data_IF_879334420092
#
_entry.id   IF_879334420092
#
_cell.length_a   1.000
_cell.length_b   1.000
_cell.length_c   1.000
_cell.angle_alpha   90.00
_cell.angle_beta   90.00
_cell.angle_gamma   90.00
#
_symmetry.space_group_name_H-M   'P 1'
#
loop_
_entity.id
_entity.type
_entity.pdbx_description
1 polymer ?
#
# COMPACT_ATOMS: atom_id res chain seq x y z
N UNK A 1 7.67 -21.70 40.68
CA UNK A 1 6.85 -22.79 40.48
C UNK A 1 6.75 -23.53 38.80
N UNK A 2 6.51 -24.52 38.32
CA UNK A 2 7.02 -24.44 36.90
C UNK A 2 5.76 -25.50 36.69
N UNK A 3 4.75 -25.23 35.96
CA UNK A 3 3.21 -26.15 36.00
C UNK A 3 3.75 -27.03 34.41
N UNK A 4 4.08 -27.70 34.23
CA UNK A 4 3.78 -28.57 33.40
C UNK A 4 2.39 -28.72 33.23
N UNK A 5 1.86 -28.30 31.95
CA UNK A 5 0.48 -29.34 31.19
C UNK A 5 0.66 -30.00 30.25
N UNK A 6 -0.22 -30.87 29.93
CA UNK A 6 0.17 -32.16 29.45
C UNK A 6 -0.48 -31.78 28.01
N UNK A 7 0.42 -32.87 27.28
CA UNK A 7 0.09 -33.56 26.27
C UNK A 7 -0.75 -34.79 26.55
N UNK A 8 -1.94 -34.55 25.82
CA UNK A 8 -3.21 -35.65 25.61
C UNK A 8 -3.17 -36.12 24.20
N UNK A 9 -1.84 -36.73 23.64
CA UNK A 9 -1.69 -37.74 21.98
C UNK A 9 -3.40 -38.62 22.61
N UNK A 10 -4.18 -38.45 21.85
CA UNK A 10 -5.24 -39.46 21.28
C UNK A 10 -4.85 -40.22 20.62
N UNK A 11 -4.89 -41.52 20.68
CA UNK A 11 -4.34 -43.00 19.72
C UNK A 11 -5.81 -42.93 19.46
N UNK A 12 -6.57 -42.68 17.97
CA UNK A 12 -7.03 -43.11 16.90
C UNK A 12 -7.22 -44.84 16.80
N UNK A 13 -8.17 -45.97 16.54
CA UNK A 13 -7.91 -47.19 15.73
C UNK A 13 -7.80 -46.51 14.23
N UNK A 14 -6.72 -47.53 13.58
CA UNK A 14 -6.79 -47.64 12.28
C UNK A 14 -7.75 -48.75 11.93
N UNK A 15 -8.86 -48.32 10.92
CA UNK A 15 -9.49 -49.27 10.47
C UNK A 15 -8.77 -49.57 9.08
N UNK A 16 -8.91 -50.88 8.88
CA UNK A 16 -8.40 -51.60 7.31
C UNK A 16 -9.47 -51.24 6.07
N UNK A 17 -9.38 -50.29 5.37
CA UNK A 17 -9.41 -50.05 3.88
C UNK A 17 -10.25 -51.42 2.79
N UNK A 18 -11.12 -52.09 2.93
CA UNK A 18 -11.56 -53.00 2.03
C UNK A 18 -11.53 -52.41 0.43
N UNK A 19 -10.60 -52.78 -0.07
CA UNK A 19 -10.79 -52.32 -1.76
C UNK A 19 -11.76 -53.61 -2.57
N UNK A 20 -12.90 -52.60 -2.96
CA UNK A 20 -14.12 -53.16 -3.49
C UNK A 20 -13.42 -53.36 -5.17
N UNK A 21 -12.68 -54.85 -5.60
CA UNK A 21 -13.02 -55.20 -7.17
C UNK A 21 -14.28 -54.75 -8.05
N UNK A 22 -13.71 -53.83 -8.64
CA UNK A 22 -14.69 -53.47 -9.59
C UNK A 22 -14.12 -53.76 -11.23
N UNK A 23 -14.37 -55.38 -11.55
CA UNK A 23 -14.53 -55.74 -12.89
C UNK A 23 -15.89 -55.13 -13.33
N UNK A 24 -15.92 -54.04 -14.04
CA UNK A 24 -16.85 -53.86 -14.86
C UNK A 24 -16.62 -53.35 -16.40
N UNK A 25 -16.75 -54.72 -17.05
CA UNK A 25 -16.64 -54.91 -18.92
C UNK A 25 -18.01 -54.09 -19.06
N UNK A 26 -18.15 -52.59 -19.50
CA UNK A 26 -18.75 -52.46 -19.96
C UNK A 26 -18.18 -51.41 -21.79
N UNK A 27 -18.55 -52.00 -22.70
CA UNK A 27 -18.20 -51.82 -24.62
C UNK A 27 -18.63 -50.44 -24.56
N UNK A 28 -17.70 -49.64 -25.01
CA UNK A 28 -17.58 -48.17 -25.36
C UNK A 28 -18.33 -48.36 -26.94
N UNK A 29 -19.58 -48.09 -27.43
CA UNK A 29 -19.49 -47.51 -28.07
C UNK A 29 -19.35 -46.81 -29.25
N UNK A 30 -18.49 -47.19 -30.11
CA UNK A 30 -17.44 -46.21 -30.75
C UNK A 30 -18.77 -44.87 -31.87
N UNK A 31 -19.79 -44.44 -31.16
CA UNK A 31 -20.79 -43.78 -32.00
C UNK A 31 -20.99 -41.95 -31.85
N UNK A 32 -20.04 -41.82 -31.06
CA UNK A 32 -20.09 -40.48 -30.17
C UNK A 32 -19.53 -39.80 -31.06
N UNK A 33 -19.27 -39.65 -32.70
CA UNK A 33 -18.32 -38.98 -33.84
C UNK A 33 -19.47 -38.19 -34.83
N UNK A 34 -21.00 -37.66 -33.97
CA UNK A 34 -21.54 -37.34 -34.59
C UNK A 34 -21.41 -35.09 -34.30
N UNK A 35 -21.17 -34.47 -35.29
CA UNK A 35 -20.60 -33.04 -35.06
C UNK A 35 -21.11 -32.26 -34.61
N UNK A 36 -22.90 -32.80 -34.24
CA UNK A 36 -23.56 -31.70 -33.79
C UNK A 36 -24.97 -31.81 -32.44
N UNK A 37 -24.18 -32.80 -31.88
CA UNK A 37 -25.34 -33.27 -30.57
C UNK A 37 -24.55 -31.98 -29.14
N UNK A 38 -26.05 -31.43 -29.03
CA UNK A 38 -25.54 -30.97 -27.81
C UNK A 38 -25.27 -31.27 -26.69
N UNK A 39 -23.87 -31.19 -26.56
CA UNK A 39 -23.44 -31.78 -24.92
C UNK A 39 -22.99 -31.12 -23.88
N UNK A 40 -22.70 -31.18 -22.33
CA UNK A 40 -22.67 -30.20 -21.35
C UNK A 40 -21.88 -30.36 -21.49
N UNK A 41 -20.43 -29.65 -22.11
CA UNK A 41 -18.72 -29.87 -21.78
C UNK A 41 -19.13 -28.69 -23.14
N UNK A 42 -19.91 -28.80 -23.75
CA UNK A 42 -19.63 -27.47 -25.27
C UNK A 42 -20.35 -26.39 -24.72
N UNK A 43 -21.15 -26.11 -23.65
CA UNK A 43 -21.36 -24.83 -22.91
C UNK A 43 -20.69 -24.45 -22.24
N UNK A 44 -19.63 -24.42 -21.81
CA UNK A 44 -18.48 -24.38 -21.06
C UNK A 44 -17.68 -23.72 -22.18
N UNK A 45 -17.19 -24.49 -23.36
CA UNK A 45 -16.35 -24.26 -24.45
C UNK A 45 -16.83 -23.01 -24.80
N UNK A 46 -18.11 -22.80 -25.04
CA UNK A 46 -19.11 -21.67 -25.80
C UNK A 46 -18.65 -20.43 -25.04
N UNK A 47 -18.84 -20.86 -23.21
CA UNK A 47 -18.72 -19.56 -22.52
C UNK A 47 -17.36 -19.13 -22.31
N UNK A 48 -16.15 -20.35 -22.33
CA UNK A 48 -14.43 -19.82 -22.43
C UNK A 48 -14.35 -18.83 -23.82
N UNK A 49 -14.71 -19.54 -24.93
CA UNK A 49 -14.74 -18.76 -26.53
C UNK A 49 -15.24 -17.57 -26.81
N UNK A 50 -16.58 -17.53 -25.85
CA UNK A 50 -17.15 -15.71 -25.57
C UNK A 50 -16.83 -14.84 -24.61
N UNK A 51 -15.99 -15.55 -23.22
CA UNK A 51 -14.98 -14.53 -22.68
C UNK A 51 -13.42 -14.26 -23.33
N UNK A 52 -13.09 -15.52 -24.06
CA UNK A 52 -12.09 -14.75 -24.74
C UNK A 52 -12.27 -14.40 -25.91
N UNK A 53 -13.29 -14.06 -26.71
CA UNK A 53 -13.19 -13.03 -27.77
C UNK A 53 -13.73 -11.64 -27.32
N UNK A 54 -14.50 -11.38 -26.19
CA UNK A 54 -14.38 -10.37 -25.43
C UNK A 54 -13.09 -9.87 -24.67
N UNK A 55 -12.23 -10.89 -24.14
CA UNK A 55 -11.26 -10.23 -23.76
C UNK A 55 -10.36 -9.98 -24.81
N UNK A 56 -10.24 -10.45 -26.01
CA UNK A 56 -9.77 -10.09 -27.41
C UNK A 56 -10.11 -8.77 -28.00
N UNK A 57 -11.11 -8.48 -27.85
CA UNK A 57 -11.81 -7.02 -27.80
C UNK A 57 -11.31 -5.63 -27.48
N UNK A 58 -11.07 -6.42 -26.24
CA UNK A 58 -10.58 -5.31 -25.14
C UNK A 58 -9.46 -5.12 -25.04
N UNK A 59 -8.23 -6.49 -25.58
CA UNK A 59 -6.92 -6.30 -25.46
C UNK A 59 -6.56 -5.26 -27.09
N UNK A 60 -7.41 -5.64 -28.38
CA UNK A 60 -6.99 -4.91 -29.52
C UNK A 60 -7.60 -3.73 -29.27
N UNK A 61 -8.48 -3.13 -28.66
CA UNK A 61 -8.62 -2.05 -28.34
C UNK A 61 -8.17 -1.00 -28.01
N UNK A 62 -7.29 -1.90 -26.71
CA UNK A 62 -6.11 -1.16 -25.40
C UNK A 62 -5.02 -1.32 -26.75
N UNK A 63 -4.76 -2.32 -27.28
CA UNK A 63 -3.12 -2.13 -28.46
C UNK A 63 -3.80 -0.68 -29.24
N UNK A 64 -4.84 -0.60 -29.93
CA UNK A 64 -5.18 0.64 -30.75
C UNK A 64 -5.09 1.84 -30.79
N UNK A 65 -5.19 1.93 -29.35
CA UNK A 65 -5.20 3.14 -28.37
C UNK A 65 -3.99 3.43 -28.40
N UNK A 66 -2.86 2.39 -27.94
CA UNK A 66 -1.43 2.75 -27.69
C UNK A 66 -0.83 3.16 -29.21
N UNK A 67 -1.44 2.56 -29.84
CA UNK A 67 -0.64 2.99 -31.14
C UNK A 67 -0.86 4.31 -31.55
N UNK A 68 -1.90 5.23 -31.08
CA UNK A 68 -1.77 6.78 -31.17
C UNK A 68 -1.11 7.98 -30.50
N UNK A 69 -0.41 7.26 -29.23
CA UNK A 69 0.94 7.94 -28.31
C UNK A 69 1.75 7.50 -28.53
N UNK A 70 2.79 7.25 -28.94
CA UNK A 70 4.05 7.63 -28.50
C UNK A 70 4.79 7.88 -29.62
N UNK A 71 5.49 9.15 -29.05
CA UNK A 71 6.91 9.77 -29.25
C UNK A 71 7.72 9.09 -28.20
N UNK A 72 9.46 8.65 -28.52
CA UNK A 72 9.49 7.89 -27.04
C UNK A 72 10.22 8.65 -26.60
N UNK A 73 10.71 8.95 -25.19
CA UNK A 73 11.39 9.19 -23.94
C UNK A 73 11.12 8.54 -23.04
N UNK A 74 12.73 7.76 -22.60
CA UNK A 74 12.91 7.99 -21.24
C UNK A 74 12.27 7.15 -19.86
N UNK A 75 12.52 6.15 -19.44
CA UNK A 75 12.83 5.72 -18.09
C UNK A 75 12.84 4.43 -17.39
N UNK A 76 13.33 3.25 -17.74
CA UNK A 76 13.68 2.10 -16.80
C UNK A 76 12.70 2.15 -15.56
N UNK A 77 11.42 1.85 -15.27
CA UNK A 77 11.35 1.52 -13.41
C UNK A 77 11.93 0.18 -13.26
N UNK A 78 12.06 -0.14 -12.76
CA UNK A 78 12.88 -1.37 -12.17
C UNK A 78 11.57 -1.76 -11.05
N UNK A 79 10.24 -3.01 -11.60
CA UNK A 79 9.43 -3.65 -11.04
C UNK A 79 9.50 -4.56 -10.47
N UNK A 80 10.29 -4.33 -8.94
CA UNK A 80 10.47 -4.94 -8.27
C UNK A 80 9.36 -6.05 -7.50
N UNK A 81 8.66 -7.13 -8.04
CA UNK A 81 8.16 -8.24 -8.27
C UNK A 81 8.36 -9.10 -6.80
N UNK A 82 7.09 -8.66 -5.72
CA UNK A 82 7.65 -9.79 -4.34
C UNK A 82 7.42 -10.88 -4.94
N UNK A 83 8.24 -11.66 -4.36
CA UNK A 83 8.65 -13.30 -4.72
C UNK A 83 7.84 -13.80 -3.01
N UNK A 84 6.69 -14.30 -2.72
CA UNK A 84 6.31 -15.22 -1.91
C UNK A 84 7.01 -16.59 -1.77
N UNK A 85 7.61 -16.12 -0.14
CA UNK A 85 8.94 -17.63 0.39
C UNK A 85 7.87 -18.62 0.03
N UNK A 86 8.24 -19.91 -0.94
CA UNK A 86 7.68 -20.84 -1.33
C UNK A 86 8.38 -21.76 0.17
N UNK A 87 7.00 -21.86 1.01
CA UNK A 87 7.57 -23.29 2.77
C UNK A 87 7.52 -24.37 1.80
N UNK A 88 8.72 -25.29 2.07
CA UNK A 88 8.85 -26.49 1.31
C UNK A 88 7.90 -27.74 1.51
N UNK A 89 7.01 -27.84 -0.01
CA UNK A 89 6.25 -29.16 -0.04
C UNK A 89 7.09 -29.79 -1.21
N UNK A 90 7.08 -31.13 0.16
CA UNK A 90 8.63 -31.80 -0.36
C UNK A 90 7.90 -32.08 -1.83
N UNK A 91 9.47 -32.35 -2.35
CA UNK A 91 9.25 -32.72 -3.98
C UNK A 91 10.11 -33.49 -4.43
N UNK A 92 9.35 -34.56 -4.40
CA UNK A 92 9.65 -36.37 -4.40
C UNK A 92 8.53 -36.85 -6.21
N UNK A 93 9.06 -35.53 -7.28
CA UNK A 93 8.93 -36.45 -8.37
C UNK A 93 9.10 -34.90 -9.63
N UNK A 94 9.85 -35.85 -10.09
CA UNK A 94 10.16 -35.31 -11.56
C UNK A 94 10.90 -33.81 -11.94
N UNK A 95 12.03 -33.61 -12.10
CA UNK A 95 12.63 -32.29 -12.76
C UNK A 95 12.54 -31.12 -12.62
N UNK A 96 13.75 -30.44 -12.62
CA UNK A 96 13.19 -28.98 -12.28
C UNK A 96 13.78 -28.11 -13.66
N UNK A 97 12.59 -28.22 -14.41
CA UNK A 97 12.15 -27.63 -16.00
C UNK A 97 11.04 -28.15 -16.67
N UNK A 98 10.19 -29.06 -16.17
CA UNK A 98 9.62 -29.66 -17.24
C UNK A 98 8.00 -28.56 -17.15
N UNK A 99 7.27 -28.33 -18.01
CA UNK A 99 6.08 -27.67 -18.32
C UNK A 99 5.20 -28.71 -17.89
N UNK A 100 4.34 -28.83 -16.49
CA UNK A 100 3.11 -29.55 -16.25
C UNK A 100 1.91 -28.75 -16.67
N UNK A 101 0.77 -28.78 -16.91
CA UNK A 101 -0.70 -28.18 -17.55
C UNK A 101 -0.57 -27.34 -16.72
N UNK A 102 -1.26 -28.12 -14.93
CA UNK A 102 -1.36 -27.37 -14.00
C UNK A 102 -0.45 -25.98 -13.34
N UNK A 103 1.05 -26.07 -13.48
CA UNK A 103 1.84 -25.20 -13.34
C UNK A 103 2.03 -23.93 -14.90
N UNK A 104 1.35 -24.64 -15.67
CA UNK A 104 1.05 -23.05 -16.88
C UNK A 104 0.07 -22.41 -16.23
N UNK A 105 -1.06 -22.72 -15.82
CA UNK A 105 -2.14 -22.26 -15.35
C UNK A 105 -2.09 -21.53 -14.19
N UNK A 106 -1.16 -22.15 -13.00
CA UNK A 106 -1.16 -21.17 -12.07
C UNK A 106 -0.04 -19.80 -13.12
N UNK A 107 0.64 -19.90 -13.34
CA UNK A 107 1.18 -19.12 -13.60
C UNK A 107 0.89 -18.19 -14.79
N UNK A 108 -0.42 -18.68 -15.38
CA UNK A 108 -1.60 -17.84 -16.45
C UNK A 108 -2.10 -16.95 -15.48
N UNK A 109 -2.37 -17.43 -14.01
CA UNK A 109 -3.38 -16.88 -13.12
C UNK A 109 -2.61 -15.54 -12.27
N UNK A 110 -1.32 -15.99 -11.77
CA UNK A 110 -0.55 -15.02 -11.76
C UNK A 110 -0.45 -13.85 -12.51
N UNK A 111 -0.03 -14.16 -13.41
CA UNK A 111 0.15 -12.90 -15.07
C UNK A 111 -1.14 -12.18 -14.75
N UNK A 112 -2.43 -12.37 -14.83
CA UNK A 112 -3.51 -11.57 -14.61
C UNK A 112 -4.03 -11.62 -13.62
N UNK A 113 -3.70 -11.92 -12.35
CA UNK A 113 -3.99 -11.12 -11.40
C UNK A 113 -2.81 -9.73 -10.80
N UNK A 114 -1.99 -9.97 -11.27
CA UNK A 114 -0.83 -9.30 -11.65
C UNK A 114 -1.14 -7.26 -12.69
N UNK A 115 -1.52 -8.06 -13.45
CA UNK A 115 -2.06 -7.35 -14.23
C UNK A 115 -3.47 -6.63 -13.99
N UNK A 116 -4.22 -7.15 -13.68
CA UNK A 116 -5.48 -6.53 -12.83
C UNK A 116 -5.48 -5.52 -12.13
N UNK A 117 -4.37 -5.78 -11.03
CA UNK A 117 -4.12 -5.42 -9.97
C UNK A 117 -3.33 -3.60 -10.63
N UNK A 118 -2.18 -3.48 -11.07
CA UNK A 118 -2.10 -2.73 -12.26
C UNK A 118 -2.52 -1.84 -12.47
N UNK A 119 -3.82 -2.49 -13.65
CA UNK A 119 -5.20 -1.49 -14.18
C UNK A 119 -5.71 -1.11 -12.96
N UNK A 120 -6.13 -1.99 -11.83
CA UNK A 120 -6.96 -1.10 -10.50
C UNK A 120 -6.05 -0.17 -10.14
N UNK A 121 -5.18 0.29 -9.85
CA UNK A 121 -3.61 1.03 -9.41
C UNK A 121 -3.87 1.93 -10.05
N UNK A 122 -4.11 1.85 -11.33
CA UNK A 122 -3.49 3.02 -12.21
C UNK A 122 -5.21 3.79 -12.27
N UNK A 123 -6.02 2.85 -12.33
CA UNK A 123 -7.49 3.53 -12.25
C UNK A 123 -7.54 4.45 -11.34
N UNK A 124 -7.20 3.65 -10.06
CA UNK A 124 -7.37 4.10 -8.67
C UNK A 124 -6.84 5.76 -8.64
N UNK A 125 -5.24 6.10 -9.23
CA UNK A 125 -4.50 7.06 -9.33
C UNK A 125 -5.59 8.30 -10.44
N UNK A 126 -5.92 7.55 -11.30
CA UNK A 126 -6.84 8.49 -11.94
C UNK A 126 -8.27 8.81 -11.50
N UNK A 127 -9.03 7.95 -10.62
CA UNK A 127 -10.30 8.34 -9.89
C UNK A 127 -9.51 8.93 -8.69
N UNK A 128 -8.53 9.70 -8.56
CA UNK A 128 -8.29 10.65 -6.83
C UNK A 128 -8.46 9.55 -5.67
N UNK A 129 -8.33 8.35 -5.99
CA UNK A 129 -8.73 7.20 -4.86
C UNK A 129 -7.27 6.94 -4.49
N UNK A 130 -5.72 7.06 -4.50
CA UNK A 130 -4.72 6.88 -4.22
C UNK A 130 -4.51 7.82 -2.95
N UNK A 131 -3.03 7.31 -1.88
CA UNK A 131 -2.85 8.10 -0.87
C UNK A 131 -2.32 9.82 -1.07
N UNK A 132 -2.25 10.10 -2.31
CA UNK A 132 -1.31 11.38 -2.86
C UNK A 132 -3.33 12.04 -3.13
N UNK A 133 -3.87 11.87 -3.38
CA UNK A 133 -5.38 12.63 -3.65
C UNK A 133 -5.71 12.84 -2.09
N UNK A 134 -5.73 11.85 -0.87
CA UNK A 134 -6.22 11.96 0.43
C UNK A 134 -5.67 12.84 0.69
N UNK A 135 -4.05 13.17 0.87
CA UNK A 135 -3.51 13.95 1.46
C UNK A 135 -3.52 15.35 0.73
N UNK A 136 -4.00 15.29 -0.35
CA UNK A 136 -4.50 16.77 -1.42
C UNK A 136 -5.89 17.18 -1.03
N UNK A 137 -6.81 16.15 -0.62
CA UNK A 137 -7.78 16.84 0.20
C UNK A 137 -7.95 17.17 1.61
N UNK A 138 -6.78 16.82 2.21
CA UNK A 138 -6.31 17.27 3.32
C UNK A 138 -6.19 18.64 3.78
N UNK A 139 -4.93 18.66 2.71
CA UNK A 139 -4.53 20.27 2.26
C UNK A 139 -4.84 21.08 1.56
N UNK A 140 -6.54 20.81 0.78
CA UNK A 140 -7.79 21.74 0.56
C UNK A 140 -8.26 21.97 1.49
N UNK A 141 -8.36 21.10 2.37
CA UNK A 141 -9.32 21.29 3.34
C UNK A 141 -8.75 22.38 4.70
N UNK A 142 -7.55 21.99 4.50
CA UNK A 142 -6.55 23.13 5.67
C UNK A 142 -6.53 24.42 4.82
N UNK A 143 -6.69 24.52 3.83
CA UNK A 143 -6.74 25.99 2.55
C UNK A 143 -5.18 26.40 2.70
N UNK A 144 -4.44 24.69 2.53
CA UNK A 144 -2.55 24.96 2.26
C UNK A 144 -2.65 25.15 0.78
N UNK A 145 -3.58 25.06 -0.06
CA UNK A 145 -3.61 25.14 -1.67
C UNK A 145 -3.30 26.86 -2.23
N UNK A 146 -1.40 27.11 -2.21
CA UNK A 146 -1.01 28.01 -2.90
C UNK A 146 -2.09 28.99 -4.18
N UNK A 147 -2.98 28.98 -3.67
CA UNK A 147 -3.48 29.77 -5.17
C UNK A 147 -2.55 29.94 -6.41
N UNK A 148 -2.76 29.62 -7.45
CA UNK A 148 -1.05 29.65 -8.12
C UNK A 148 -1.27 31.41 -8.87
N UNK A 149 -2.04 32.03 -7.85
CA UNK A 149 -1.61 33.76 -8.23
C UNK A 149 -0.24 34.23 -7.65
N UNK A 150 0.69 33.07 -7.37
CA UNK A 150 1.94 33.50 -6.63
C UNK A 150 2.19 34.77 -5.65
N UNK A 151 0.72 34.59 -4.86
CA UNK A 151 1.03 35.69 -3.38
C UNK A 151 0.64 34.27 -2.42
N UNK A 152 2.23 33.73 -1.70
CA UNK A 152 1.84 33.24 -0.57
C UNK A 152 1.13 34.39 0.62
N UNK A 153 0.37 34.59 0.35
CA UNK A 153 -0.53 35.07 1.27
C UNK A 153 -0.26 33.78 2.67
N UNK A 154 0.73 34.14 3.66
CA UNK A 154 0.83 33.78 4.56
C UNK A 154 -0.76 34.07 5.81
N UNK A 155 -1.96 33.24 5.43
CA UNK A 155 -3.27 33.29 5.85
C UNK A 155 -2.48 32.85 7.54
N UNK A 156 -2.81 33.96 8.57
CA UNK A 156 -3.03 33.77 10.11
C UNK A 156 -3.67 32.45 10.03
N UNK A 157 -3.42 31.16 11.13
CA UNK A 157 -3.86 30.27 11.07
C UNK A 157 -5.52 30.48 11.82
N UNK A 158 -6.20 30.03 10.76
CA UNK A 158 -7.73 29.98 11.26
C UNK A 158 -7.89 29.08 12.11
N UNK A 159 -8.20 29.81 13.25
CA UNK A 159 -9.16 28.59 14.53
C UNK A 159 -10.12 27.50 13.27
N UNK A 160 -9.44 26.30 13.65
CA UNK A 160 -10.21 25.47 12.86
C UNK A 160 -11.67 24.58 13.49
N UNK A 161 -12.74 24.85 12.65
CA UNK A 161 -13.51 24.53 13.34
C UNK A 161 -14.23 22.68 13.84
N UNK A 162 -14.73 22.64 14.94
CA UNK A 162 -14.82 21.09 15.79
C UNK A 162 -15.35 20.08 14.16
N UNK A 163 -16.34 20.82 12.88
CA UNK A 163 -16.26 19.86 12.28
C UNK A 163 -15.32 19.80 11.35
N UNK A 164 -14.31 20.69 10.86
CA UNK A 164 -13.11 20.17 9.90
C UNK A 164 -12.13 19.49 10.69
N UNK A 165 -12.09 19.81 12.15
CA UNK A 165 -11.41 19.05 12.57
C UNK A 165 -11.62 17.28 12.37
N UNK A 166 -13.17 16.93 12.42
CA UNK A 166 -13.75 15.78 12.03
C UNK A 166 -13.39 15.68 11.07
N UNK A 167 -13.67 16.21 9.77
CA UNK A 167 -13.49 15.53 8.22
C UNK A 167 -11.66 15.63 8.32
N UNK A 168 -10.87 16.32 8.63
CA UNK A 168 -9.23 16.17 8.51
C UNK A 168 -9.16 14.46 9.81
N UNK A 169 -9.53 13.79 10.57
CA UNK A 169 -9.92 12.97 11.27
C UNK A 169 -9.53 11.62 10.79
N UNK A 170 -11.58 11.78 9.99
CA UNK A 170 -11.77 10.56 8.78
C UNK A 170 -10.80 10.36 7.38
N UNK A 171 -9.78 11.47 6.98
CA UNK A 171 -8.91 11.50 6.11
C UNK A 171 -7.91 10.94 6.65
N UNK A 172 -7.47 11.61 7.93
CA UNK A 172 -6.32 10.59 8.61
C UNK A 172 -6.53 9.29 8.16
N UNK A 173 -7.60 8.60 8.65
CA UNK A 173 -7.48 7.08 8.73
C UNK A 173 -7.95 6.99 7.93
N UNK A 174 -8.27 7.28 6.43
CA UNK A 174 -8.25 6.67 5.40
C UNK A 174 -7.04 6.85 4.40
N UNK A 175 -6.27 7.55 5.00
CA UNK A 175 -4.58 7.72 4.86
C UNK A 175 -3.64 6.35 5.62
N UNK A 176 -4.26 6.29 6.46
CA UNK A 176 -3.69 4.95 7.78
C UNK A 176 -4.29 3.81 7.13
N UNK A 177 -5.16 3.59 6.31
CA UNK A 177 -5.42 2.93 5.58
C UNK A 177 -4.71 2.02 4.76
N UNK A 178 -4.31 3.07 3.69
CA UNK A 178 -2.83 3.00 2.83
C UNK A 178 -2.34 2.60 3.25
N UNK A 179 -1.26 3.09 4.63
CA UNK A 179 -0.08 2.37 4.93
C UNK A 179 -0.23 1.19 5.45
N UNK A 180 -1.15 0.48 5.57
CA UNK A 180 -1.64 -1.03 5.61
C UNK A 180 -1.96 -2.11 4.68
N UNK A 181 -1.87 -1.23 3.20
CA UNK A 181 -1.93 -1.97 1.92
C UNK A 181 -1.03 -3.13 1.69
N UNK A 182 -1.46 -3.81 1.15
CA UNK A 182 -1.00 -4.79 0.80
C UNK A 182 0.33 -4.72 -0.36
N UNK A 183 0.56 -3.75 -0.94
CA UNK A 183 0.78 -2.98 -2.28
C UNK A 183 2.27 -2.03 -1.43
N UNK A 184 2.97 -2.37 -1.20
CA UNK A 184 4.92 -1.99 -1.25
C UNK A 184 4.29 -0.97 -1.68
N UNK A 185 4.45 -0.47 -2.83
CA UNK A 185 3.83 1.14 -3.49
C UNK A 185 3.30 1.64 -2.77
N UNK A 186 1.70 1.57 -2.75
CA UNK A 186 0.79 2.52 -1.80
C UNK A 186 1.40 2.89 -0.93
N UNK A 187 1.67 1.41 0.51
CA UNK A 187 2.70 1.61 1.65
C UNK A 187 3.39 2.65 1.51
N UNK A 188 4.41 2.55 0.84
CA UNK A 188 5.67 3.47 0.59
C UNK A 188 4.72 4.96 0.59
N UNK A 189 4.26 5.29 -0.62
CA UNK A 189 3.62 6.67 -0.83
C UNK A 189 2.52 7.31 0.33
N UNK A 190 1.89 6.66 1.02
CA UNK A 190 1.27 6.67 1.87
C UNK A 190 2.41 7.40 3.22
N UNK A 191 2.90 6.50 3.75
CA UNK A 191 3.73 6.71 4.26
C UNK A 191 4.55 7.96 4.32
N UNK A 192 5.13 8.41 3.01
CA UNK A 192 5.49 9.97 2.55
C UNK A 192 4.54 11.05 2.87
N UNK A 193 3.51 10.69 2.08
CA UNK A 193 2.32 11.92 2.76
C UNK A 193 2.01 11.63 3.74
N UNK A 194 1.55 10.58 4.63
CA UNK A 194 2.00 11.13 6.32
C UNK A 194 2.90 11.86 7.42
N UNK A 195 4.34 11.74 6.54
CA UNK A 195 5.03 12.41 7.00
C UNK A 195 5.19 13.76 6.58
N UNK A 196 4.71 14.37 5.51
CA UNK A 196 4.58 15.48 5.06
C UNK A 196 3.75 16.40 5.61
N UNK A 197 2.43 15.69 5.51
CA UNK A 197 0.96 16.32 6.18
C UNK A 197 1.27 16.80 7.75
N UNK A 198 2.25 15.76 8.41
CA UNK A 198 2.61 15.83 10.12
C UNK A 198 3.78 17.05 10.19
N UNK A 199 4.52 17.09 8.91
CA UNK A 199 5.58 18.45 9.20
C UNK A 199 5.06 19.83 8.49
N UNK A 200 4.31 19.82 7.78
CA UNK A 200 3.49 21.10 7.51
C UNK A 200 2.66 21.56 8.00
N UNK A 201 1.56 20.42 8.57
CA UNK A 201 0.75 21.36 9.80
C UNK A 201 0.37 20.76 10.76
N UNK A 202 0.89 21.40 11.96
CA UNK A 202 0.40 20.97 13.38
C UNK A 202 -0.83 20.47 13.85
N UNK A 203 -1.66 21.01 13.55
CA UNK A 203 -3.04 21.02 13.49
C UNK A 203 -3.57 19.24 12.86
N UNK A 204 -2.95 19.14 11.48
CA UNK A 204 -2.91 17.60 11.11
C UNK A 204 -2.40 16.76 12.30
N UNK A 205 -0.84 17.37 12.35
CA UNK A 205 -0.08 16.35 13.15
C UNK A 205 -0.94 15.93 14.30
N UNK A 206 -1.66 16.77 15.42
CA UNK A 206 -2.73 16.44 16.15
C UNK A 206 -3.53 15.54 16.01
N UNK A 207 -4.41 15.83 14.62
CA UNK A 207 -5.32 14.99 14.09
C UNK A 207 -4.78 13.87 14.23
N UNK A 208 -3.61 13.68 13.55
CA UNK A 208 -3.10 11.95 13.19
C UNK A 208 -2.43 11.30 14.42
N UNK A 209 -1.96 12.33 15.51
CA UNK A 209 -1.68 11.58 16.46
C UNK A 209 -3.27 11.29 17.77
N UNK A 210 -3.97 12.02 17.27
CA UNK A 210 -4.76 11.20 18.35
C UNK A 210 -5.45 9.74 17.29
N UNK A 211 -5.58 9.94 16.16
CA UNK A 211 -5.96 8.55 14.99
C UNK A 211 -4.98 7.19 15.63
N UNK A 212 -3.96 7.48 15.82
CA UNK A 212 -2.88 6.96 15.99
C UNK A 212 -2.74 6.11 17.54
N UNK A 213 -3.20 6.63 18.04
CA UNK A 213 -3.10 6.02 19.59
C UNK A 213 -4.27 4.68 19.17
N UNK A 214 -5.12 4.93 18.33
CA UNK A 214 -6.11 3.52 18.52
C UNK A 214 -5.60 2.60 17.69
N UNK A 215 -4.72 2.88 16.60
CA UNK A 215 -4.32 1.83 15.29
C UNK A 215 -2.56 2.03 15.33
N UNK A 216 -1.93 1.46 15.80
CA UNK A 216 -0.15 0.82 15.48
C UNK A 216 0.29 0.85 14.00
N UNK A 217 0.94 1.93 13.36
CA UNK A 217 1.52 1.93 12.06
C UNK A 217 2.75 0.93 12.86
N UNK A 218 2.31 -0.27 13.18
CA UNK A 218 3.49 -1.77 12.76
C UNK A 218 3.25 -2.04 11.66
N UNK A 219 4.50 -1.67 10.62
CA UNK A 219 4.76 -2.69 9.66
C UNK A 219 4.61 -4.08 9.67
N UNK A 220 3.32 -4.92 8.96
CA UNK A 220 3.48 -6.28 9.19
C UNK A 220 4.59 -7.24 8.41
N UNK A 221 5.41 -6.29 7.89
CA UNK A 221 6.48 -6.76 6.66
C UNK A 221 7.93 -6.32 7.03
N UNK A 222 8.79 -7.43 6.48
CA UNK A 222 10.03 -7.38 6.77
C UNK A 222 11.25 -6.39 6.37
N UNK A 223 10.61 -5.67 5.13
CA UNK A 223 10.84 -4.67 4.44
C UNK A 223 11.88 -3.82 5.25
N UNK A 224 13.14 -3.39 5.26
CA UNK A 224 13.75 -2.40 5.58
C UNK A 224 13.47 -0.85 5.54
N UNK A 225 13.25 -0.71 4.25
CA UNK A 225 12.35 0.80 3.99
C UNK A 225 11.16 0.99 4.56
N UNK A 226 10.60 0.06 4.53
CA UNK A 226 9.29 0.56 5.15
C UNK A 226 9.62 0.60 6.80
N UNK A 227 9.95 0.02 7.39
CA UNK A 227 10.14 0.02 8.60
C UNK A 227 11.04 1.66 8.78
N UNK A 228 12.01 1.96 8.23
CA UNK A 228 12.68 3.46 7.95
C UNK A 228 11.76 4.31 7.59
N UNK A 229 10.73 4.25 7.01
CA UNK A 229 9.76 5.33 6.90
C UNK A 229 8.56 4.97 8.03
N UNK A 230 8.20 3.83 8.14
CA UNK A 230 7.06 3.91 9.27
C UNK A 230 7.47 4.85 10.44
N UNK A 231 8.98 4.71 10.98
CA UNK A 231 9.50 4.94 12.25
C UNK A 231 9.86 6.32 11.74
N UNK A 232 10.02 7.13 10.66
CA UNK A 232 10.44 8.33 10.46
C UNK A 232 8.54 8.81 10.52
N UNK A 233 7.37 8.44 9.53
CA UNK A 233 6.38 8.45 9.87
C UNK A 233 5.89 8.89 11.87
N UNK A 234 5.92 8.01 12.43
CA UNK A 234 5.26 7.96 13.52
C UNK A 234 6.33 9.06 14.78
N UNK A 235 7.80 9.35 14.41
CA UNK A 235 8.64 10.15 14.99
C UNK A 235 8.06 11.68 14.50
N UNK A 236 7.81 12.29 12.90
CA UNK A 236 6.95 13.26 12.74
C UNK A 236 6.05 13.47 13.32
N UNK A 237 5.10 12.54 13.37
CA UNK A 237 3.87 12.48 14.13
C UNK A 237 4.01 12.78 16.14
N UNK A 238 5.01 12.06 16.64
CA UNK A 238 5.14 12.28 18.31
C UNK A 238 5.18 13.02 18.45
N UNK A 239 6.69 14.07 17.90
CA UNK A 239 7.85 15.15 18.04
C UNK A 239 7.04 16.45 18.08
N UNK A 240 5.94 16.43 18.38
CA UNK A 240 5.53 18.03 18.65
C UNK A 240 6.37 18.74 19.08
N UNK A 241 7.35 18.68 20.09
CA UNK A 241 8.06 19.39 21.17
C UNK A 241 9.24 20.08 20.00
N UNK A 242 9.63 19.40 19.02
CA UNK A 242 10.56 19.55 18.15
C UNK A 242 10.27 20.30 17.30
N UNK A 243 8.92 20.50 16.56
CA UNK A 243 8.32 21.54 16.07
C UNK A 243 8.22 22.59 16.77
N UNK A 244 7.19 23.03 17.76
CA UNK A 244 7.15 23.69 18.18
C UNK A 244 8.27 24.47 18.72
N UNK A 245 9.62 23.77 18.75
CA UNK A 245 10.70 24.96 19.06
C UNK A 245 10.97 25.13 18.12
N UNK A 246 11.10 24.85 16.23
CA UNK A 246 11.37 24.74 15.10
C UNK A 246 10.50 26.44 14.80
N UNK A 247 9.10 26.00 14.95
CA UNK A 247 8.17 27.42 15.09
C UNK A 247 8.33 28.36 15.62
N UNK A 248 8.65 28.47 16.54
CA UNK A 248 9.34 29.70 17.73
C UNK A 248 10.81 30.17 17.65
N UNK A 249 11.12 29.16 16.69
CA UNK A 249 12.59 29.86 16.04
C UNK A 249 12.43 30.37 15.09
N UNK A 250 11.46 29.58 13.88
CA UNK A 250 11.46 30.57 12.95
C UNK A 250 10.63 32.02 13.01
N UNK A 251 9.44 31.86 13.91
CA UNK A 251 8.81 32.87 13.99
C UNK A 251 9.66 33.98 14.90
N UNK A 252 10.48 34.02 15.50
CA UNK A 252 11.19 34.60 16.74
C UNK A 252 12.32 35.10 16.22
N UNK A 253 12.56 34.32 15.53
CA UNK A 253 14.47 34.78 14.57
C UNK A 253 14.21 34.55 13.09
N UNK A 254 13.90 33.96 12.33
CA UNK A 254 13.68 34.40 11.20
C UNK A 254 12.75 35.44 10.68
N UNK A 255 11.84 35.62 10.95
CA UNK A 255 10.81 36.41 10.77
C UNK A 255 10.91 38.45 10.97
N UNK A 256 11.34 37.75 12.10
CA UNK A 256 11.29 39.06 12.89
C UNK A 256 12.73 39.79 12.70
N UNK A 257 13.35 39.15 11.49
CA UNK A 257 14.35 39.56 11.07
C UNK A 257 15.86 39.83 11.74
N UNK A 258 15.82 39.43 13.06
CA UNK A 258 16.52 39.75 14.18
C UNK A 258 17.89 38.66 13.77
N UNK A 259 17.68 37.67 12.97
CA UNK A 259 18.43 36.80 12.27
C UNK A 259 19.98 37.42 11.85
N UNK A 260 19.51 38.39 11.03
CA UNK A 260 20.59 39.29 10.33
C UNK A 260 20.76 40.73 10.50
N UNK A 261 20.31 41.28 12.06
CA UNK A 261 20.12 42.21 12.89
C UNK A 261 21.27 41.80 13.82
N UNK A 262 21.44 40.50 14.46
CA UNK A 262 22.05 40.27 15.76
C UNK A 262 23.67 39.93 15.17
N UNK A 263 23.89 40.62 15.45
CA UNK A 263 25.28 40.06 15.70
C UNK A 263 26.09 40.08 16.99
N UNK A 264 24.94 40.04 17.95
CA UNK A 264 25.09 39.95 19.43
C UNK A 264 25.45 38.30 19.86
N UNK A 265 26.39 38.19 19.89
CA UNK A 265 26.64 36.82 20.77
C UNK A 265 25.72 36.10 21.47
N UNK A 266 24.91 36.74 22.28
CA UNK A 266 24.19 36.49 23.40
C UNK A 266 22.94 36.22 22.45
N UNK A 267 22.10 36.16 22.25
CA UNK A 267 21.33 35.47 21.49
C UNK A 267 21.46 34.10 20.45
N UNK A 268 23.05 33.92 20.14
CA UNK A 268 23.38 32.66 19.74
C UNK A 268 23.41 31.15 20.74
N UNK A 269 23.99 32.21 21.81
CA UNK A 269 24.35 31.33 23.25
C UNK A 269 22.68 31.26 24.29
N UNK A 270 21.88 32.03 23.64
CA UNK A 270 21.02 31.95 24.38
C UNK A 270 19.93 30.32 23.23
N UNK A 271 20.36 30.59 22.21
CA UNK A 271 19.73 29.31 21.25
C UNK A 271 20.36 28.14 21.48
N UNK A 272 21.69 27.98 21.68
CA UNK A 272 22.57 26.73 21.84
C UNK A 272 22.03 26.15 23.51
N UNK A 273 21.68 27.44 24.47
CA UNK A 273 21.22 26.27 25.51
C UNK A 273 19.57 26.18 25.19
N UNK A 274 18.45 26.62 25.09
CA UNK A 274 17.64 26.40 24.48
C UNK A 274 17.56 24.52 23.71
N UNK A 275 18.51 24.52 22.36
CA UNK A 275 18.90 23.36 22.43
C UNK A 275 19.59 22.48 22.33
N UNK A 276 20.22 22.58 23.29
CA UNK A 276 21.13 21.69 24.43
C UNK A 276 19.50 21.36 25.51
N UNK A 277 18.91 21.88 26.15
CA UNK A 277 17.91 21.57 27.08
C UNK A 277 17.22 20.64 26.19
N UNK A 278 16.75 20.94 25.03
CA UNK A 278 15.69 20.10 23.92
C UNK A 278 16.46 19.02 23.95
N UNK A 279 17.89 18.89 23.26
CA UNK A 279 18.31 17.34 23.21
C UNK A 279 18.45 16.64 24.38
N UNK A 280 18.54 16.80 25.82
CA UNK A 280 18.48 16.42 26.83
C UNK A 280 17.06 15.87 27.09
N UNK A 281 16.27 16.24 26.85
CA UNK A 281 14.98 16.18 27.16
C UNK A 281 14.68 14.77 26.05
N UNK A 282 14.90 14.55 25.27
CA UNK A 282 14.86 13.81 24.11
C UNK A 282 15.51 12.28 24.05
N UNK A 283 16.91 12.63 24.48
CA UNK A 283 17.69 10.99 24.14
C UNK A 283 18.51 10.95 25.54
#
# INVERSE_FOLDING_TARGET
>A
MPNKLFSKISNRPEDPYIRPNLERSDSIDSDALDPNNPGPGRNVGRLYDALGSKFERFLSNTARLRRKTEQPNTQLGVQLYRAYSSDSVASDATGPNNPGPGRNLGRLYDAVGGRIEDVLNRRAGKLKLGPEAVAEEIRILRQHIELPSGRKTVGFPREATTEEYDCVKKHCRRLLKYCRSQALSTQVKALHEVTELATEDPYIRQALAHVLRNSYLSPKYKEKELFSLSSKAVVSIKDNEVHEFWMDFNENYVNSGRYYKSNSGEDLISFQHRLASYLRCVY
#
